data_IF_907869831354
#
_entry.id   IF_907869831354
#
_cell.length_a   1.000
_cell.length_b   1.000
_cell.length_c   1.000
_cell.angle_alpha   90.00
_cell.angle_beta   90.00
_cell.angle_gamma   90.00
#
_symmetry.space_group_name_H-M   'P 1'
#
loop_
_entity.id
_entity.type
_entity.pdbx_description
1 polymer ?
#
# COMPACT_ATOMS: atom_id res chain seq x y z
N UNK A 1 7.18 -30.27 10.54
CA UNK A 1 7.71 -29.86 8.80
C UNK A 1 8.98 -29.39 8.87
N UNK A 2 10.05 -30.35 8.12
CA UNK A 2 11.82 -30.51 7.85
C UNK A 2 11.66 -29.28 7.37
N UNK A 3 13.10 -28.84 8.24
CA UNK A 3 14.15 -27.58 7.41
C UNK A 3 14.54 -28.19 6.03
N UNK A 4 14.57 -29.22 5.60
CA UNK A 4 14.92 -29.65 4.07
C UNK A 4 13.67 -29.73 2.99
N UNK A 5 12.55 -29.56 3.35
CA UNK A 5 11.14 -29.60 2.80
C UNK A 5 11.13 -27.85 2.03
N UNK A 6 11.27 -27.27 2.94
CA UNK A 6 11.33 -25.62 3.12
C UNK A 6 12.49 -25.29 1.99
N UNK A 7 13.75 -25.97 2.13
CA UNK A 7 15.17 -25.90 1.48
C UNK A 7 14.84 -26.49 -0.56
N UNK A 8 13.96 -27.37 -0.16
CA UNK A 8 13.45 -27.90 -1.83
C UNK A 8 12.43 -26.70 -2.21
N UNK A 9 11.64 -26.51 -1.57
CA UNK A 9 10.73 -25.70 -2.07
C UNK A 9 10.97 -24.29 -2.40
N UNK A 10 11.97 -23.95 -1.45
CA UNK A 10 12.69 -22.46 -1.83
C UNK A 10 13.62 -22.96 -3.44
N UNK A 11 14.21 -23.73 -3.61
CA UNK A 11 15.08 -24.21 -5.03
C UNK A 11 14.07 -24.03 -6.06
N UNK A 12 13.09 -24.79 -5.82
CA UNK A 12 11.89 -24.81 -7.19
C UNK A 12 11.20 -23.30 -7.47
N UNK A 13 11.22 -22.77 -6.14
CA UNK A 13 10.54 -21.15 -6.22
C UNK A 13 11.84 -20.51 -6.87
N UNK A 14 13.15 -20.67 -6.85
CA UNK A 14 13.92 -19.72 -7.41
C UNK A 14 14.34 -20.08 -9.15
N UNK A 15 14.32 -21.27 -9.29
CA UNK A 15 13.55 -21.61 -10.85
C UNK A 15 12.96 -21.16 -10.97
N UNK A 16 11.76 -21.25 -10.70
CA UNK A 16 10.40 -20.62 -11.34
C UNK A 16 10.49 -19.18 -11.72
N UNK A 17 11.24 -18.29 -10.59
CA UNK A 17 11.14 -17.18 -10.92
C UNK A 17 12.18 -16.65 -11.33
N UNK A 18 13.71 -17.31 -11.69
CA UNK A 18 14.43 -17.18 -13.15
C UNK A 18 13.91 -17.26 -13.74
N UNK A 19 13.46 -18.40 -14.03
CA UNK A 19 12.52 -18.78 -15.79
C UNK A 19 11.57 -17.56 -15.83
N UNK A 20 10.58 -17.14 -15.34
CA UNK A 20 9.81 -16.15 -15.68
C UNK A 20 10.04 -14.77 -15.84
N UNK A 21 11.57 -14.38 -15.21
CA UNK A 21 11.95 -13.48 -15.73
C UNK A 21 12.87 -13.68 -16.93
N UNK A 22 13.52 -14.35 -17.19
CA UNK A 22 14.13 -14.98 -18.58
C UNK A 22 12.86 -14.49 -19.79
N UNK A 23 11.95 -15.66 -19.61
CA UNK A 23 10.43 -15.46 -20.30
C UNK A 23 9.94 -13.99 -20.96
N UNK A 24 9.87 -13.36 -19.16
CA UNK A 24 9.32 -11.63 -19.91
C UNK A 24 10.93 -10.76 -20.20
N UNK A 25 11.54 -11.63 -20.61
CA UNK A 25 12.83 -10.54 -21.12
C UNK A 25 13.65 -9.55 -20.02
N UNK A 26 13.33 -9.79 -18.52
CA UNK A 26 13.32 -8.90 -17.91
C UNK A 26 15.39 -9.30 -17.49
N UNK A 27 15.64 -11.02 -17.73
CA UNK A 27 16.79 -11.31 -17.27
C UNK A 27 17.04 -12.18 -18.57
N UNK A 28 18.38 -11.76 -19.52
CA UNK A 28 18.66 -12.15 -20.32
C UNK A 28 20.37 -13.00 -20.14
N UNK A 29 19.99 -14.10 -20.28
CA UNK A 29 21.30 -14.91 -19.80
C UNK A 29 21.41 -16.44 -20.89
N UNK A 30 22.38 -16.36 -21.66
CA UNK A 30 22.30 -17.66 -22.55
C UNK A 30 23.66 -19.29 -21.58
N UNK A 31 24.22 -18.66 -20.30
CA UNK A 31 25.25 -19.51 -19.78
C UNK A 31 24.03 -20.35 -18.91
N UNK A 32 23.84 -21.43 -18.94
CA UNK A 32 23.10 -22.78 -18.38
C UNK A 32 23.77 -22.90 -17.14
N UNK A 33 25.28 -22.62 -16.99
CA UNK A 33 25.86 -22.59 -15.73
C UNK A 33 25.86 -21.71 -14.87
N UNK A 34 25.41 -20.39 -15.06
CA UNK A 34 24.92 -19.11 -14.66
C UNK A 34 23.89 -19.10 -13.69
N UNK A 35 23.02 -20.12 -14.59
CA UNK A 35 21.32 -20.18 -14.33
C UNK A 35 21.39 -21.12 -13.10
N UNK A 36 22.15 -22.21 -12.97
CA UNK A 36 22.33 -23.09 -11.91
C UNK A 36 23.35 -22.25 -10.84
N UNK A 37 24.22 -21.43 -11.23
CA UNK A 37 24.82 -20.73 -9.99
C UNK A 37 24.10 -19.92 -9.38
N UNK A 38 23.05 -18.88 -10.12
CA UNK A 38 22.00 -18.41 -9.35
C UNK A 38 21.28 -18.83 -8.42
N UNK A 39 20.61 -20.30 -8.99
CA UNK A 39 19.53 -20.83 -8.52
C UNK A 39 20.58 -21.49 -6.52
N UNK A 40 21.57 -21.36 -6.90
CA UNK A 40 22.25 -22.51 -5.94
C UNK A 40 22.62 -21.29 -5.06
N UNK A 41 23.13 -20.08 -5.35
CA UNK A 41 23.38 -18.81 -4.43
C UNK A 41 22.21 -18.23 -3.85
N UNK A 42 20.80 -17.86 -4.46
CA UNK A 42 19.58 -17.26 -4.10
C UNK A 42 18.56 -18.39 -3.25
N UNK A 43 19.39 -19.99 -3.33
CA UNK A 43 18.83 -20.53 -2.35
C UNK A 43 19.42 -20.98 -1.16
N UNK A 44 20.65 -20.72 -1.00
CA UNK A 44 21.63 -20.58 -0.01
C UNK A 44 21.48 -19.09 1.14
N UNK A 45 21.57 -18.30 0.61
CA UNK A 45 21.57 -17.01 0.68
C UNK A 45 19.80 -16.97 1.37
N UNK A 46 19.16 -17.38 0.82
CA UNK A 46 17.48 -17.01 1.09
C UNK A 46 16.88 -16.95 2.94
N UNK A 47 18.02 -17.60 3.25
CA UNK A 47 17.78 -18.71 4.60
C UNK A 47 16.26 -19.36 4.99
N UNK A 48 15.13 -19.96 3.73
CA UNK A 48 13.68 -19.98 3.90
C UNK A 48 12.70 -18.88 3.71
N UNK A 49 13.31 -17.77 3.44
CA UNK A 49 12.33 -16.31 2.69
C UNK A 49 12.66 -15.97 1.80
N UNK A 50 10.99 -16.53 0.94
CA UNK A 50 10.61 -16.59 -0.72
C UNK A 50 10.91 -15.17 -0.91
N UNK A 51 10.50 -14.12 -0.26
CA UNK A 51 10.44 -12.58 -0.39
C UNK A 51 11.91 -12.07 -0.86
N UNK A 52 13.19 -13.01 -0.09
CA UNK A 52 14.13 -12.84 -0.27
C UNK A 52 14.77 -12.92 -1.90
N UNK A 53 14.40 -13.82 -2.32
CA UNK A 53 14.86 -14.87 -3.34
C UNK A 53 14.32 -13.33 -4.38
N UNK A 54 13.22 -13.13 -4.32
CA UNK A 54 12.47 -11.68 -4.81
C UNK A 54 13.46 -10.87 -5.42
N UNK A 55 13.86 -9.94 -3.81
CA UNK A 55 14.84 -8.59 -4.02
C UNK A 55 15.86 -8.94 -4.83
N UNK A 56 16.74 -10.23 -4.24
CA UNK A 56 17.89 -10.66 -4.98
C UNK A 56 17.61 -10.72 -6.33
N UNK A 57 16.43 -11.60 -6.94
CA UNK A 57 16.50 -11.56 -8.30
C UNK A 57 16.05 -10.38 -9.03
N UNK A 58 15.91 -9.66 -8.59
CA UNK A 58 15.97 -7.74 -9.01
C UNK A 58 17.04 -7.09 -8.71
N UNK A 59 17.73 -7.28 -7.97
CA UNK A 59 19.24 -6.83 -8.18
C UNK A 59 20.24 -7.58 -9.06
N UNK A 60 19.47 -8.99 -9.81
CA UNK A 60 20.25 -10.00 -10.70
C UNK A 60 19.75 -9.10 -11.81
N UNK A 61 18.62 -9.00 -11.89
CA UNK A 61 17.85 -8.79 -13.11
C UNK A 61 18.19 -7.21 -13.90
N UNK A 62 18.80 -6.11 -12.82
CA UNK A 62 19.55 -5.48 -13.22
C UNK A 62 20.58 -4.92 -13.83
N UNK A 63 21.22 -5.91 -14.15
CA UNK A 63 22.71 -6.38 -14.53
C UNK A 63 22.79 -6.43 -15.76
N UNK A 64 23.95 -6.28 -16.64
CA UNK A 64 23.82 -5.95 -18.38
C UNK A 64 24.38 -6.96 -18.76
N UNK A 65 25.62 -7.81 -18.41
CA UNK A 65 25.50 -8.93 -18.95
C UNK A 65 26.03 -10.00 -17.70
N UNK A 66 26.54 -11.37 -18.36
CA UNK A 66 26.99 -11.96 -17.25
C UNK A 66 27.92 -12.13 -16.37
N UNK A 67 28.96 -10.75 -16.92
CA UNK A 67 29.94 -10.89 -15.71
C UNK A 67 29.68 -9.80 -14.29
N UNK A 68 28.22 -8.90 -15.23
CA UNK A 68 28.27 -8.30 -13.84
C UNK A 68 26.96 -8.85 -13.35
N UNK A 69 26.13 -9.65 -13.23
CA UNK A 69 25.36 -11.05 -12.66
C UNK A 69 26.58 -11.54 -11.95
N UNK A 70 27.60 -12.03 -11.87
CA UNK A 70 28.41 -13.08 -11.08
C UNK A 70 29.10 -11.95 -10.39
N UNK A 71 29.35 -10.92 -10.98
CA UNK A 71 29.86 -9.71 -9.67
C UNK A 71 28.77 -9.32 -8.79
N UNK A 72 27.63 -9.04 -9.37
CA UNK A 72 26.51 -9.17 -8.27
C UNK A 72 25.85 -10.52 -7.31
N UNK A 73 25.98 -11.43 -7.86
CA UNK A 73 25.98 -12.53 -6.72
C UNK A 73 27.00 -12.51 -5.83
N UNK A 74 28.79 -12.06 -6.32
CA UNK A 74 29.65 -11.49 -4.60
C UNK A 74 29.11 -10.76 -4.03
N UNK A 75 28.48 -9.82 -3.92
CA UNK A 75 27.86 -8.80 -3.07
C UNK A 75 26.91 -8.74 -2.54
N UNK A 76 25.93 -9.51 -2.97
CA UNK A 76 24.35 -9.94 -2.52
C UNK A 76 24.46 -9.43 -0.99
N UNK A 77 23.49 -8.92 -0.47
CA UNK A 77 23.37 -8.64 0.60
C UNK A 77 23.41 -9.80 1.80
N UNK A 78 23.81 -9.64 2.74
CA UNK A 78 24.13 -10.77 3.59
C UNK A 78 23.09 -11.35 5.07
N UNK A 79 22.37 -10.44 5.16
CA UNK A 79 21.21 -10.06 5.65
C UNK A 79 20.24 -8.69 5.69
N UNK A 80 19.12 -9.32 6.51
CA UNK A 80 17.40 -8.66 5.75
C UNK A 80 17.95 -7.34 6.29
N UNK A 81 18.54 -6.54 6.90
CA UNK A 81 19.02 -5.19 6.96
C UNK A 81 19.74 -4.88 5.68
N UNK A 82 20.79 -5.61 5.44
CA UNK A 82 21.69 -5.19 4.11
C UNK A 82 20.63 -4.89 2.83
N UNK A 83 19.71 -6.09 2.90
CA UNK A 83 18.74 -6.12 1.74
C UNK A 83 17.97 -4.76 1.40
N UNK A 84 17.13 -4.92 2.71
CA UNK A 84 16.40 -3.61 2.85
C UNK A 84 16.92 -2.23 2.63
N UNK A 85 17.93 -1.88 3.00
CA UNK A 85 19.08 -0.64 2.74
C UNK A 85 19.18 -0.56 1.00
N UNK A 86 19.60 -1.93 -0.12
CA UNK A 86 19.61 -1.66 -1.11
C UNK A 86 18.47 -1.92 -1.78
N UNK A 87 17.00 -2.21 -0.98
CA UNK A 87 15.75 -1.90 -1.93
C UNK A 87 15.21 -0.35 -1.31
N UNK A 88 15.90 0.45 -0.65
CA UNK A 88 15.87 1.93 -0.22
C UNK A 88 16.74 2.58 -0.95
N UNK A 89 17.60 2.04 -1.14
CA UNK A 89 18.83 2.73 -2.13
C UNK A 89 18.40 3.38 -3.85
N UNK A 90 17.53 1.88 -4.22
CA UNK A 90 16.66 1.66 -5.12
C UNK A 90 15.83 3.10 -5.31
N UNK A 91 14.86 2.97 -4.13
CA UNK A 91 13.60 3.99 -4.60
C UNK A 91 14.13 5.49 -4.69
N UNK A 92 15.43 5.57 -3.13
CA UNK A 92 15.95 6.91 -3.65
C UNK A 92 16.56 7.25 -4.99
N UNK A 93 17.34 6.38 -5.47
CA UNK A 93 17.97 6.54 -6.31
C UNK A 93 16.83 6.53 -8.08
N UNK A 94 15.84 6.21 -7.74
CA UNK A 94 14.50 6.85 -8.96
C UNK A 94 13.56 7.81 -8.58
N UNK A 95 14.19 8.50 -7.36
CA UNK A 95 13.19 10.05 -7.28
C UNK A 95 12.12 9.13 -6.50
N UNK A 96 11.95 7.87 -6.23
CA UNK A 96 10.45 7.60 -5.98
C UNK A 96 10.10 8.03 -4.53
N UNK A 97 11.23 8.25 -3.07
CA UNK A 97 11.51 8.24 -2.18
C UNK A 97 10.07 9.03 -1.62
N UNK A 98 9.83 10.64 -1.32
CA UNK A 98 8.83 10.98 -1.11
C UNK A 98 7.24 10.28 -1.52
N UNK A 99 7.02 9.40 -2.47
CA UNK A 99 6.01 8.71 -2.78
C UNK A 99 5.96 6.93 -1.95
N UNK A 100 7.10 6.59 -1.97
CA UNK A 100 7.10 5.02 -0.92
C UNK A 100 6.84 5.62 0.60
N UNK A 101 7.64 7.21 0.66
CA UNK A 101 7.71 7.38 2.45
C UNK A 101 6.16 7.16 2.44
N UNK A 102 5.44 8.21 1.97
CA UNK A 102 4.12 8.24 2.81
C UNK A 102 3.30 7.29 2.24
N UNK A 103 2.88 6.74 1.55
CA UNK A 103 2.58 4.69 1.43
C UNK A 103 2.99 4.15 2.43
N UNK A 104 4.31 3.68 2.98
CA UNK A 104 4.72 3.13 4.38
C UNK A 104 4.00 3.64 5.14
N UNK A 105 3.99 5.18 5.17
CA UNK A 105 3.50 5.55 6.62
C UNK A 105 2.14 5.41 6.49
N UNK A 106 1.21 5.26 5.86
CA UNK A 106 -0.07 5.00 5.86
C UNK A 106 -0.34 3.17 6.21
N UNK A 107 0.24 2.62 5.64
CA UNK A 107 0.52 1.08 5.99
C UNK A 107 0.67 1.06 7.54
N UNK A 108 2.07 1.60 7.90
CA UNK A 108 2.35 1.71 9.19
C UNK A 108 0.60 2.34 10.83
N UNK A 109 0.44 2.88 10.21
CA UNK A 109 -0.54 3.65 10.95
C UNK A 109 -2.27 2.93 10.69
N UNK A 110 -2.59 2.83 9.35
CA UNK A 110 -3.72 2.17 8.95
C UNK A 110 -4.08 0.97 10.15
N UNK A 111 -5.86 1.52 10.90
CA UNK A 111 -6.12 0.44 11.71
C UNK A 111 -6.24 -1.00 10.90
N UNK A 112 -6.50 -0.83 9.82
CA UNK A 112 -6.96 -2.59 9.01
C UNK A 112 -6.32 -1.79 7.82
N UNK A 113 -6.03 -3.06 7.02
CA UNK A 113 -5.22 -2.71 5.35
C UNK A 113 -6.21 -1.94 4.73
N UNK A 114 -6.06 -1.55 3.81
CA UNK A 114 -6.27 0.04 2.43
C UNK A 114 -6.54 -0.68 1.52
N UNK A 115 -7.22 -0.43 0.98
CA UNK A 115 -7.70 -0.93 -0.49
C UNK A 115 -6.93 -0.16 -1.52
N UNK A 116 -6.20 -0.21 -2.49
CA UNK A 116 -5.72 0.44 -3.16
C UNK A 116 -6.17 1.68 -4.00
N UNK A 117 -7.51 1.77 -3.77
CA UNK A 117 -8.24 3.14 -3.89
C UNK A 117 -8.17 3.89 -2.79
N UNK A 118 -8.55 3.32 -1.90
CA UNK A 118 -8.28 4.21 -0.52
C UNK A 118 -6.88 4.68 -0.09
N UNK A 119 -5.78 4.00 -0.64
CA UNK A 119 -4.73 4.23 -0.33
C UNK A 119 -4.20 5.57 -1.30
N UNK A 120 -4.42 5.79 -2.32
CA UNK A 120 -4.47 6.64 -4.08
C UNK A 120 -5.25 7.90 -3.41
N UNK A 121 -6.29 7.44 -2.51
CA UNK A 121 -6.99 8.79 -1.99
C UNK A 121 -6.42 9.19 -0.54
N UNK A 122 -5.96 8.88 0.27
CA UNK A 122 -4.87 8.99 1.21
C UNK A 122 -3.83 9.55 0.59
N UNK A 123 -2.96 9.22 -0.25
CA UNK A 123 -1.56 9.74 -1.14
C UNK A 123 -1.92 11.27 -1.25
N UNK A 124 -3.34 12.04 -1.88
CA UNK A 124 -3.20 12.36 -2.90
C UNK A 124 -3.45 14.17 -1.71
N UNK A 125 -3.70 13.77 -0.42
CA UNK A 125 -4.80 14.77 0.55
C UNK A 125 -3.24 15.64 1.18
N UNK A 126 -3.25 16.59 0.72
CA UNK A 126 -1.71 17.44 1.77
C UNK A 126 -2.69 18.37 2.63
N UNK A 127 -1.96 18.17 3.74
CA UNK A 127 -2.38 19.19 5.03
C UNK A 127 -2.62 20.85 4.83
N UNK A 128 -4.23 21.37 5.35
CA UNK A 128 -4.32 22.53 4.80
C UNK A 128 -4.96 22.52 3.50
N UNK A 129 -5.30 21.74 3.03
CA UNK A 129 -6.02 21.62 1.34
C UNK A 129 -7.22 21.92 1.71
N UNK A 130 -7.90 22.72 0.48
CA UNK A 130 -9.47 23.09 0.81
C UNK A 130 -10.75 22.25 0.10
N UNK A 131 -9.91 21.36 -0.95
CA UNK A 131 -10.74 20.75 -1.64
C UNK A 131 -9.74 19.51 -2.83
N UNK A 132 -10.84 18.61 -2.77
CA UNK A 132 -10.03 17.60 -3.43
C UNK A 132 -9.39 17.67 -5.08
N UNK A 133 -7.85 17.57 -5.25
CA UNK A 133 -7.11 18.11 -6.34
C UNK A 133 -7.41 16.81 -7.19
N UNK A 134 -7.81 16.58 -8.08
CA UNK A 134 -7.81 15.54 -9.40
C UNK A 134 -6.47 14.97 -9.92
N UNK A 135 -5.86 16.19 -9.68
CA UNK A 135 -4.35 16.10 -10.39
C UNK A 135 -3.09 15.16 -8.93
N UNK A 136 -3.22 15.49 -8.12
CA UNK A 136 -2.60 15.20 -7.37
C UNK A 136 -2.82 13.45 -6.95
N UNK A 137 -4.09 12.63 -7.55
CA UNK A 137 -4.33 11.67 -7.08
C UNK A 137 -3.14 10.55 -8.32
N UNK A 138 -2.83 9.31 -7.71
CA UNK A 138 -2.21 8.58 -8.56
C UNK A 138 -2.86 7.88 -9.51
N UNK A 139 -2.21 8.19 -11.08
CA UNK A 139 -3.14 7.67 -12.16
C UNK A 139 -3.05 6.28 -12.48
N UNK A 140 -1.86 5.97 -12.42
CA UNK A 140 -1.42 4.68 -12.26
C UNK A 140 -1.30 3.54 -11.00
N UNK A 141 -2.15 3.20 -10.22
CA UNK A 141 -2.23 2.53 -9.22
C UNK A 141 -1.74 1.46 -9.30
N UNK A 142 -1.94 0.79 -10.19
CA UNK A 142 -1.27 -0.51 -10.29
C UNK A 142 0.33 -0.98 -10.33
N UNK A 143 0.95 0.56 -10.68
CA UNK A 143 2.21 0.63 -10.40
C UNK A 143 3.15 0.89 -8.62
N UNK A 144 1.98 1.23 -7.64
CA UNK A 144 2.62 1.44 -6.78
C UNK A 144 3.36 0.03 -6.04
N UNK A 145 3.09 -0.69 -6.11
CA UNK A 145 3.73 -2.00 -5.71
C UNK A 145 5.42 -1.98 -6.50
N UNK A 146 5.24 -1.69 -7.90
CA UNK A 146 6.59 -1.35 -8.75
C UNK A 146 7.32 -0.08 -8.12
N UNK A 147 6.65 0.46 -7.74
CA UNK A 147 7.43 1.79 -7.44
C UNK A 147 8.04 1.49 -5.54
N UNK A 148 7.39 1.13 -5.26
CA UNK A 148 8.12 0.62 -3.62
C UNK A 148 8.99 -0.63 -3.93
N UNK A 149 9.23 -1.12 -4.66
CA UNK A 149 10.54 -1.55 -5.09
C UNK A 149 10.04 -3.21 -4.29
N UNK A 150 8.71 -3.71 -4.51
CA UNK A 150 8.23 -5.29 -3.80
C UNK A 150 8.37 -5.07 -2.40
N UNK A 151 8.70 -3.82 -1.74
CA UNK A 151 7.92 -3.75 -0.48
C UNK A 151 7.12 -3.50 0.16
N UNK A 152 5.98 -3.49 -0.87
CA UNK A 152 4.15 -3.94 -0.89
C UNK A 152 3.70 -4.96 -1.96
N UNK A 153 2.53 -5.43 -1.06
CA UNK A 153 1.92 -6.35 -1.89
C UNK A 153 0.70 -6.02 -1.41
N UNK A 154 -0.29 -6.59 -2.87
CA UNK A 154 -1.70 -5.91 -3.11
C UNK A 154 -2.40 -7.52 -3.23
N UNK A 155 -3.34 -7.78 -2.69
CA UNK A 155 -4.04 -8.91 -1.96
C UNK A 155 -4.96 -9.00 -3.38
N UNK A 156 -4.95 -9.87 -4.10
CA UNK A 156 -5.91 -10.39 -5.61
C UNK A 156 -7.78 -10.02 -4.88
N UNK A 157 -7.89 -10.60 -3.04
CA UNK A 157 -9.03 -11.10 -3.09
C UNK A 157 -9.98 -9.77 -2.68
N UNK A 158 -9.32 -9.09 -1.65
CA UNK A 158 -9.52 -7.52 -1.28
C UNK A 158 -9.30 -6.11 -1.84
N UNK A 159 -8.18 -6.58 -2.79
CA UNK A 159 -7.29 -5.16 -3.18
C UNK A 159 -6.76 -4.31 -2.44
N UNK A 160 -6.21 -4.79 -1.18
CA UNK A 160 -6.15 -4.52 -0.33
C UNK A 160 -4.14 -4.28 0.23
N UNK A 161 -3.48 -2.73 0.38
CA UNK A 161 -2.16 -2.95 -0.03
C UNK A 161 -1.48 -3.17 1.25
N UNK A 162 -0.85 -3.95 1.31
CA UNK A 162 0.29 -4.58 2.81
C UNK A 162 1.66 -4.46 2.71
N UNK A 163 2.40 -4.53 3.61
CA UNK A 163 3.74 -4.93 3.48
C UNK A 163 4.07 -6.35 2.98
N UNK A 164 4.73 -6.48 1.81
CA UNK A 164 4.83 -7.69 1.78
C UNK A 164 5.65 -9.25 2.21
N UNK A 165 5.93 -8.29 3.93
CA UNK A 165 6.22 -9.03 4.74
C UNK A 165 6.64 -8.64 6.24
N UNK A 166 6.08 -8.94 7.26
CA UNK A 166 5.85 -8.63 8.58
C UNK A 166 7.41 -7.69 8.91
N UNK A 167 8.51 -8.32 8.51
CA UNK A 167 9.79 -7.96 8.47
C UNK A 167 10.06 -7.01 8.09
N UNK A 168 9.11 -6.01 6.92
CA UNK A 168 9.33 -4.86 6.71
C UNK A 168 9.29 -4.16 7.36
N UNK A 169 7.76 -4.10 8.00
CA UNK A 169 7.28 -3.65 8.74
C UNK A 169 8.05 -3.41 10.60
N UNK A 170 8.54 -4.43 11.54
CA UNK A 170 9.38 -4.01 11.88
C UNK A 170 10.58 -3.16 11.31
N UNK A 171 11.38 -3.88 10.44
CA UNK A 171 12.49 -2.69 10.26
C UNK A 171 12.27 -1.34 9.90
N UNK A 172 11.36 -0.73 8.97
CA UNK A 172 10.67 0.37 9.56
C UNK A 172 10.31 0.95 10.48
N UNK A 173 9.74 0.47 11.42
CA UNK A 173 9.33 1.15 12.69
C UNK A 173 10.29 1.40 14.30
N UNK A 174 11.12 0.02 14.08
CA UNK A 174 12.42 -0.45 14.72
C UNK A 174 13.15 0.57 14.56
N UNK A 175 13.76 1.21 13.71
CA UNK A 175 14.76 1.91 12.91
C UNK A 175 15.90 1.87 12.48
N UNK A 176 16.39 2.18 11.27
CA UNK A 176 17.20 1.64 10.84
C UNK A 176 18.69 2.82 11.44
N UNK A 177 20.16 1.50 11.70
CA UNK A 177 20.93 2.46 12.09
C UNK A 177 21.71 3.11 11.09
N UNK A 178 21.60 2.87 10.08
CA UNK A 178 21.90 3.64 8.53
C UNK A 178 21.61 5.21 8.83
N UNK A 179 22.11 6.46 8.82
CA UNK A 179 21.52 7.09 8.83
C UNK A 179 21.14 7.97 7.58
N UNK A 180 21.48 7.19 6.60
CA UNK A 180 20.88 7.35 5.04
C UNK A 180 19.63 7.19 5.16
N UNK A 181 19.35 5.91 5.43
CA UNK A 181 18.04 6.24 5.31
C UNK A 181 17.04 6.98 6.85
N UNK A 182 17.10 6.92 7.35
CA UNK A 182 16.72 7.73 8.99
C UNK A 182 15.10 8.19 8.26
N UNK A 183 15.12 8.61 7.32
CA UNK A 183 14.20 9.25 6.97
C UNK A 183 12.84 8.40 6.52
N UNK A 184 13.08 7.16 5.97
CA UNK A 184 12.25 5.82 6.40
C UNK A 184 11.72 5.47 7.85
N UNK A 185 12.38 5.89 7.88
CA UNK A 185 11.85 5.44 9.83
C UNK A 185 10.49 6.26 10.02
N UNK A 186 10.03 5.52 10.55
CA UNK A 186 8.20 5.91 10.93
C UNK A 186 8.15 5.65 12.42
N UNK A 187 8.00 6.53 12.94
CA UNK A 187 7.62 6.18 14.56
C UNK A 187 6.05 6.59 14.59
N UNK A 188 5.71 5.66 15.05
CA UNK A 188 4.00 5.70 15.11
C UNK A 188 3.32 6.84 15.36
N UNK A 189 3.93 7.61 17.09
CA UNK A 189 3.05 8.48 17.78
C UNK A 189 3.32 10.02 16.68
N UNK A 190 4.28 10.20 15.64
CA UNK A 190 4.47 11.02 14.77
C UNK A 190 3.26 10.86 13.55
N UNK A 191 3.31 9.35 13.22
CA UNK A 191 2.88 9.10 11.82
C UNK A 191 1.10 8.99 12.24
N UNK A 192 0.88 8.77 13.51
CA UNK A 192 -0.24 8.56 13.74
C UNK A 192 -0.42 9.98 14.03
N UNK A 193 -0.45 11.35 14.40
CA UNK A 193 -0.54 12.52 14.23
C UNK A 193 -0.81 12.82 13.01
N UNK A 194 0.08 12.76 12.25
CA UNK A 194 0.15 13.31 10.49
C UNK A 194 -0.87 12.77 9.80
N UNK A 195 -1.40 11.22 10.29
CA UNK A 195 -2.58 10.74 9.93
C UNK A 195 -3.95 11.55 10.36
N UNK A 196 -4.14 11.97 11.14
CA UNK A 196 -5.24 12.67 11.95
C UNK A 196 -5.23 13.66 11.56
N UNK A 197 -4.38 14.88 11.20
CA UNK A 197 -4.46 15.78 10.37
C UNK A 197 -4.86 15.91 8.67
N UNK A 198 -4.18 14.86 8.08
CA UNK A 198 -4.62 14.20 6.74
C UNK A 198 -6.24 14.12 7.24
N UNK A 199 -6.62 13.52 7.91
CA UNK A 199 -8.38 13.05 7.92
C UNK A 199 -8.79 14.11 8.49
N UNK A 200 -8.08 15.39 9.46
CA UNK A 200 -9.53 16.40 9.54
C UNK A 200 -9.13 17.34 8.38
N UNK A 201 -8.05 17.73 7.30
CA UNK A 201 -7.95 18.26 6.30
C UNK A 201 -9.14 17.64 5.19
N UNK A 202 -9.37 16.06 4.96
CA UNK A 202 -10.20 15.43 4.01
C UNK A 202 -11.45 16.08 4.70
N UNK A 203 -12.11 15.90 6.22
CA UNK A 203 -13.26 16.17 6.56
C UNK A 203 -13.39 17.42 5.82
N UNK A 204 -12.59 18.37 6.42
CA UNK A 204 -12.87 20.01 6.12
C UNK A 204 -13.24 20.27 4.23
N UNK A 205 -12.81 19.54 3.82
CA UNK A 205 -13.36 19.92 2.51
C UNK A 205 -14.59 20.71 2.56
N UNK A 206 -14.55 21.74 1.04
CA UNK A 206 -15.64 22.37 1.04
C UNK A 206 -17.04 21.37 0.48
N UNK A 207 -16.25 20.16 -0.11
CA UNK A 207 -17.33 19.28 -0.57
C UNK A 207 -18.56 18.63 0.08
N UNK A 208 -18.01 18.36 1.55
CA UNK A 208 -18.52 17.48 2.74
C UNK A 208 -19.03 18.76 3.49
N UNK A 209 -18.57 20.11 3.48
CA UNK A 209 -19.40 21.27 4.01
C UNK A 209 -20.49 21.80 3.73
N UNK A 210 -20.76 21.64 2.09
CA UNK A 210 -21.77 22.25 1.13
C UNK A 210 -22.72 21.21 1.42
N UNK A 211 -22.74 19.85 1.90
CA UNK A 211 -23.78 18.78 1.64
C UNK A 211 -24.34 18.63 3.18
N UNK A 212 -23.37 18.68 4.26
CA UNK A 212 -24.04 19.14 5.46
C UNK A 212 -25.14 20.85 5.54
N UNK A 213 -24.81 21.87 4.69
CA UNK A 213 -25.55 23.07 4.95
C UNK A 213 -26.77 22.45 4.38
N UNK A 214 -26.75 21.88 3.31
CA UNK A 214 -28.37 21.68 2.05
C UNK A 214 -29.11 20.69 3.33
N UNK A 215 -28.31 19.55 3.99
CA UNK A 215 -29.44 19.16 5.23
C UNK A 215 -29.75 19.27 6.39
N UNK A 216 -29.43 20.28 6.86
CA UNK A 216 -29.88 21.32 7.79
C UNK A 216 -30.95 22.42 7.11
N UNK A 217 -30.42 22.90 6.02
CA UNK A 217 -31.91 23.40 5.06
C UNK A 217 -33.37 23.16 5.26
N UNK A 218 -32.94 21.42 4.49
CA UNK A 218 -34.82 20.80 4.67
C UNK A 218 -34.99 20.30 5.55
N UNK A 219 -34.63 20.53 7.52
CA UNK A 219 -35.55 20.50 8.13
C UNK A 219 -35.99 21.84 8.86
N UNK A 220 -35.69 22.18 8.45
CA UNK A 220 -36.45 24.27 9.15
C UNK A 220 -37.79 23.70 8.07
N UNK A 221 -39.13 22.60 8.69
CA UNK A 221 -40.16 22.86 8.41
C UNK A 221 -40.44 24.23 9.74
N UNK A 222 -41.20 25.11 8.91
CA UNK A 222 -42.01 26.39 9.60
C UNK A 222 -43.08 25.83 10.72
N UNK A 223 -42.61 26.25 12.04
CA UNK A 223 -43.91 25.75 12.78
C UNK A 223 -45.35 26.25 13.04
N UNK A 224 -45.76 26.95 11.97
CA UNK A 224 -46.90 27.78 11.96
C UNK A 224 -47.42 27.56 10.65
N UNK A 225 -47.38 26.11 10.22
CA UNK A 225 -48.54 25.18 9.16
C UNK A 225 -48.60 24.11 9.17
N UNK A 226 -48.86 23.46 10.35
CA UNK A 226 -49.40 22.17 10.87
C UNK A 226 -50.71 22.34 12.02
N UNK A 227 -50.85 23.27 12.35
CA UNK A 227 -52.63 23.81 13.22
C UNK A 227 -53.47 24.67 12.34
N UNK A 228 -53.43 23.19 10.82
CA UNK A 228 -55.73 23.64 11.27
C UNK A 228 -55.93 22.68 9.92
N UNK A 229 -54.98 21.18 9.71
CA UNK A 229 -55.66 19.80 9.11
C UNK A 229 -55.87 18.75 10.01
N UNK A 230 -56.16 19.12 11.21
CA UNK A 230 -56.18 17.79 12.23
C UNK A 230 -57.45 18.67 13.60
N UNK A 231 -58.38 19.32 12.60
CA UNK A 231 -59.53 19.29 13.57
C UNK A 231 -60.95 19.75 12.98
N UNK A 232 -61.84 18.50 12.34
CA UNK A 232 -63.18 18.80 11.64
C UNK A 232 -63.64 18.02 10.81
N UNK A 233 -63.33 16.86 10.55
CA UNK A 233 -63.45 15.61 10.01
C UNK A 233 -63.78 14.16 10.70
N UNK A 234 -65.15 13.81 11.42
CA UNK A 234 -65.18 12.73 11.74
C UNK A 234 -66.77 12.93 12.29
N UNK A 235 -67.79 12.71 11.97
CA UNK A 235 -69.15 12.30 12.50
C UNK A 235 -70.29 12.27 11.79
N UNK A 236 -70.36 11.26 10.56
CA UNK A 236 -71.94 10.86 10.22
C UNK A 236 -72.32 9.90 10.72
N UNK A 237 -73.40 9.88 11.27
CA UNK A 237 -74.91 9.01 11.62
C UNK A 237 -75.68 9.49 12.67
N UNK A 238 -76.87 9.81 11.35
CA UNK A 238 -78.27 8.93 11.94
C UNK A 238 -79.04 8.85 13.33
N UNK A 239 -80.05 9.67 13.45
CA UNK A 239 -81.55 9.29 13.85
C UNK A 239 -82.48 10.23 13.19
N UNK A 240 -83.78 9.21 12.48
CA UNK A 240 -84.55 9.33 12.38
C UNK A 240 -85.73 9.79 14.13
N UNK A 241 -86.82 10.92 13.49
CA UNK A 241 -88.03 9.97 13.98
C UNK A 241 -89.41 10.18 13.16
N UNK A 242 -90.29 9.44 13.24
CA UNK A 242 -91.53 9.65 12.65
C UNK A 242 -92.87 10.47 12.89
N UNK A 243 -93.31 10.65 12.13
CA UNK A 243 -95.12 10.50 11.98
C UNK A 243 -95.83 10.96 10.79
#
# INVERSE_FOLDING_TARGET
MTSSEAKSDLGLYAESMILERCEKGMLATGDQALLEEMQHILTEHAEGMFLWVTFLLDDLCAQYCDDDIRKCLKTLPKNLKDTFNRVLSRIVAHNRDGLVKKVIHWLVVASRPLTLDELCDALSIEVGQKHAERGRRVNDKGRIFLWCENLVHIDEEDESVQFAHHTIFQFITEGCSDLKFADFHVRLEEADHLAGERCLTYLHYGDFQKAVARRQQTRLLQPRSIGLVAIGSHGKRSKLPGS
#
